data_IF_380329829804
#
_entry.id   IF_380329829804
#
_cell.length_a   1.000
_cell.length_b   1.000
_cell.length_c   1.000
_cell.angle_alpha   90.00
_cell.angle_beta   90.00
_cell.angle_gamma   90.00
#
_symmetry.space_group_name_H-M   'P 1'
#
loop_
_entity.id
_entity.type
_entity.pdbx_description
1 polymer ?
#
# COMPACT_ATOMS: atom_id res chain seq x y z
N UNK A 1 -3.91 -20.09 -3.07
CA UNK A 1 -4.16 -19.63 -5.11
C UNK A 1 -4.98 -19.05 -4.27
N UNK A 2 -5.05 -18.24 -5.41
CA UNK A 2 -6.58 -17.41 -5.51
C UNK A 2 -6.55 -17.39 -7.00
N UNK A 3 -7.29 -18.73 -7.70
CA UNK A 3 -7.19 -18.51 -9.53
C UNK A 3 -8.28 -17.61 -9.87
N UNK A 4 -8.95 -16.66 -9.06
CA UNK A 4 -9.87 -15.99 -10.04
C UNK A 4 -8.69 -14.33 -9.97
N UNK A 5 -7.54 -14.47 -9.41
CA UNK A 5 -6.68 -13.19 -10.09
C UNK A 5 -5.60 -13.95 -10.82
N UNK A 6 -5.60 -14.86 -11.31
CA UNK A 6 -5.30 -14.82 -12.68
C UNK A 6 -5.72 -14.32 -13.67
N UNK A 7 -4.30 -13.78 -14.80
CA UNK A 7 -4.78 -12.72 -15.63
C UNK A 7 -5.24 -11.41 -15.29
N UNK A 8 -5.45 -10.94 -14.44
CA UNK A 8 -5.45 -9.75 -14.05
C UNK A 8 -4.63 -8.73 -13.61
N UNK A 9 -4.83 -7.77 -13.97
CA UNK A 9 -3.81 -6.54 -14.40
C UNK A 9 -3.65 -5.97 -12.75
N UNK A 10 -2.99 -5.56 -12.44
CA UNK A 10 -2.54 -4.94 -10.92
C UNK A 10 -1.22 -4.29 -11.03
N UNK A 11 -1.80 -2.96 -11.03
CA UNK A 11 -0.66 -1.73 -10.53
C UNK A 11 -0.37 -1.54 -9.47
N UNK A 12 1.02 -1.68 -8.91
CA UNK A 12 1.35 -1.15 -7.42
C UNK A 12 2.32 0.31 -7.54
N UNK A 13 2.23 0.97 -6.59
CA UNK A 13 3.08 2.14 -6.87
C UNK A 13 3.88 2.05 -5.23
N UNK A 14 5.37 2.30 -6.12
CA UNK A 14 6.35 2.26 -4.86
C UNK A 14 6.71 0.60 -5.00
N UNK A 15 7.26 0.16 -5.79
CA UNK A 15 6.82 -1.72 -5.62
C UNK A 15 7.89 -2.04 -6.60
N UNK A 16 9.32 -1.05 -6.15
CA UNK A 16 10.65 -2.07 -6.08
C UNK A 16 11.26 -2.00 -5.22
N UNK A 17 10.92 -2.10 -3.38
CA UNK A 17 11.30 -2.43 -2.59
C UNK A 17 10.43 -2.47 -1.71
N UNK A 18 10.60 -3.41 -0.01
CA UNK A 18 9.80 -3.71 0.69
C UNK A 18 8.53 -4.59 0.70
N UNK A 19 7.56 -3.53 1.01
CA UNK A 19 6.29 -4.26 0.98
C UNK A 19 5.65 -4.02 0.01
N UNK A 20 5.83 -3.23 -0.91
CA UNK A 20 5.06 -3.27 -2.33
C UNK A 20 5.83 -3.89 -3.22
N UNK A 21 7.58 -4.58 -2.85
CA UNK A 21 8.08 -5.68 -3.70
C UNK A 21 7.48 -6.91 -3.23
N UNK A 22 7.14 -7.02 -2.22
CA UNK A 22 6.60 -8.35 -1.75
C UNK A 22 5.37 -8.83 -2.72
N UNK A 23 4.57 -7.54 -2.54
CA UNK A 23 2.85 -7.36 -3.16
C UNK A 23 3.72 -7.68 -4.98
N UNK A 24 4.86 -7.62 -5.50
CA UNK A 24 4.40 -7.48 -6.53
C UNK A 24 4.75 -8.67 -7.32
N UNK A 25 5.33 -9.35 -6.08
CA UNK A 25 6.04 -11.00 -6.64
C UNK A 25 5.05 -11.79 -6.01
N UNK A 26 4.08 -11.27 -5.05
CA UNK A 26 3.26 -12.26 -4.65
C UNK A 26 1.87 -12.70 -5.47
N UNK A 27 1.83 -11.49 -6.22
CA UNK A 27 0.45 -11.01 -7.23
C UNK A 27 0.72 -11.68 -8.80
N UNK A 28 2.38 -11.70 -8.97
CA UNK A 28 2.60 -12.31 -9.92
C UNK A 28 2.76 -13.58 -9.84
N UNK A 29 3.02 -14.18 -8.72
CA UNK A 29 2.80 -15.63 -8.29
C UNK A 29 1.56 -16.46 -8.57
N UNK A 30 0.60 -15.16 -8.53
CA UNK A 30 -0.81 -15.91 -8.47
C UNK A 30 -1.43 -15.61 -9.80
N UNK A 31 -0.13 -15.50 -10.84
CA UNK A 31 -0.15 -15.49 -12.36
C UNK A 31 -1.40 -14.08 -12.69
N UNK A 32 -0.80 -12.88 -11.85
CA UNK A 32 -1.24 -11.44 -12.44
C UNK A 32 -0.02 -10.95 -13.44
N UNK A 33 -0.90 -9.72 -14.30
CA UNK A 33 0.36 -8.87 -14.94
C UNK A 33 0.24 -7.78 -14.13
N UNK A 34 1.58 -7.84 -13.53
CA UNK A 34 1.81 -6.96 -12.56
C UNK A 34 2.41 -5.54 -13.15
N UNK A 35 2.17 -4.39 -12.86
CA UNK A 35 2.77 -2.99 -13.42
C UNK A 35 3.77 -1.99 -12.21
N UNK A 36 5.09 -2.81 -12.17
CA UNK A 36 5.66 -2.75 -10.97
C UNK A 36 6.42 -0.71 -11.57
N UNK A 37 5.44 -0.23 -10.52
CA UNK A 37 5.85 1.32 -10.22
C UNK A 37 7.52 1.50 -9.66
N UNK A 38 8.05 2.65 -10.21
CA UNK A 38 9.45 3.12 -8.83
C UNK A 38 9.46 4.10 -9.65
N UNK A 39 9.84 5.20 -8.61
CA UNK A 39 10.28 6.62 -8.81
C UNK A 39 12.14 6.71 -9.16
N UNK A 40 12.71 6.04 -8.70
CA UNK A 40 14.35 6.71 -8.56
C UNK A 40 15.03 5.18 -8.77
N UNK A 41 14.53 3.95 -8.94
CA UNK A 41 15.03 2.51 -8.14
C UNK A 41 14.47 1.53 -9.43
N UNK A 42 15.38 2.17 -10.62
CA UNK A 42 14.96 1.22 -12.23
C UNK A 42 15.83 -0.33 -11.92
N UNK A 43 16.64 -0.17 -11.52
CA UNK A 43 17.38 -1.79 -11.75
C UNK A 43 16.81 -2.93 -10.67
N UNK A 44 15.92 -2.33 -9.68
CA UNK A 44 15.20 -3.06 -8.90
C UNK A 44 14.41 -3.56 -9.02
N UNK A 45 13.65 -2.37 -9.70
CA UNK A 45 12.23 -2.61 -10.43
C UNK A 45 12.54 -3.47 -11.70
N UNK A 46 13.40 -3.57 -12.32
CA UNK A 46 13.38 -4.72 -13.32
C UNK A 46 13.95 -6.21 -13.14
N UNK A 47 14.46 -5.94 -11.83
CA UNK A 47 14.83 -7.21 -11.19
C UNK A 47 13.77 -7.90 -10.75
N UNK A 48 12.73 -7.44 -10.10
CA UNK A 48 11.04 -7.67 -9.72
C UNK A 48 10.61 -8.27 -11.09
N UNK A 49 10.06 -7.23 -11.63
CA UNK A 49 9.91 -7.35 -13.20
C UNK A 49 9.97 -9.34 -13.78
N UNK A 50 11.91 -9.54 -13.85
CA UNK A 50 12.26 -10.61 -14.27
C UNK A 50 11.70 -11.72 -12.85
N UNK A 51 11.73 -11.65 -11.98
CA UNK A 51 11.40 -12.36 -10.92
C UNK A 51 9.96 -13.08 -11.31
N UNK A 52 8.70 -12.10 -11.26
CA UNK A 52 7.65 -12.29 -11.40
C UNK A 52 7.49 -13.20 -13.12
N UNK A 53 7.95 -12.68 -14.06
CA UNK A 53 8.15 -13.63 -14.95
C UNK A 53 8.80 -15.06 -15.14
N UNK A 54 9.28 -15.33 -14.43
CA UNK A 54 10.03 -16.69 -13.71
C UNK A 54 9.43 -17.33 -13.22
N UNK A 55 8.24 -16.51 -12.36
CA UNK A 55 7.29 -17.52 -11.47
C UNK A 55 6.08 -17.50 -12.16
N UNK A 56 5.90 -17.49 -14.15
CA UNK A 56 5.04 -17.65 -14.38
C UNK A 56 3.81 -16.48 -14.95
N UNK A 57 3.87 -15.19 -13.91
CA UNK A 57 3.26 -14.30 -14.20
C UNK A 57 3.95 -13.35 -15.26
N UNK A 58 3.37 -12.13 -15.49
CA UNK A 58 4.42 -11.08 -16.31
C UNK A 58 4.03 -9.91 -16.10
N UNK A 59 5.33 -8.69 -16.43
CA UNK A 59 5.18 -8.03 -15.77
C UNK A 59 5.99 -6.76 -16.39
N UNK A 60 5.49 -5.54 -16.03
CA UNK A 60 6.64 -4.14 -17.01
C UNK A 60 6.65 -3.68 -15.87
N UNK A 61 7.52 -2.98 -15.66
CA UNK A 61 8.35 -1.51 -15.44
C UNK A 61 7.57 -0.22 -15.84
N UNK A 62 7.24 0.74 -14.82
CA UNK A 62 7.22 2.47 -15.57
C UNK A 62 7.50 2.49 -14.31
N UNK A 63 7.94 4.03 -14.91
CA UNK A 63 8.49 4.91 -13.91
C UNK A 63 7.34 6.23 -13.93
N UNK A 64 7.01 6.63 -12.49
CA UNK A 64 6.50 7.92 -12.21
C UNK A 64 6.72 7.68 -10.66
N UNK A 65 6.79 9.70 -10.07
CA UNK A 65 6.46 9.92 -9.33
C UNK A 65 5.17 10.89 -8.78
N UNK A 66 4.74 9.81 -7.40
CA UNK A 66 3.28 9.55 -7.46
C UNK A 66 3.14 10.98 -7.16
N UNK A 67 3.79 11.76 -6.22
CA UNK A 67 3.77 13.24 -5.99
C UNK A 67 3.20 14.04 -6.68
N UNK A 68 3.29 13.52 -8.83
CA UNK A 68 2.77 14.55 -9.50
C UNK A 68 1.81 13.81 -10.45
N UNK A 69 0.68 14.70 -10.45
CA UNK A 69 -0.80 14.07 -10.83
C UNK A 69 -0.42 13.51 -12.33
N UNK A 70 0.24 14.31 -13.13
CA UNK A 70 0.13 13.96 -14.68
C UNK A 70 0.77 13.04 -14.29
N UNK A 71 1.90 12.03 -13.38
CA UNK A 71 3.10 10.86 -13.79
C UNK A 71 2.25 10.17 -13.28
N UNK A 72 1.33 9.99 -12.55
CA UNK A 72 0.19 8.77 -12.05
C UNK A 72 -0.64 8.74 -12.98
N UNK A 73 -1.33 9.52 -13.89
CA UNK A 73 -2.42 9.42 -14.97
C UNK A 73 -1.66 8.99 -15.97
N UNK A 74 -0.12 9.37 -16.42
CA UNK A 74 0.38 8.87 -17.53
C UNK A 74 0.66 6.81 -17.23
N UNK A 75 1.29 6.92 -15.60
CA UNK A 75 1.42 5.00 -15.19
C UNK A 75 -0.09 4.78 -15.32
N UNK A 76 -1.13 5.21 -15.12
CA UNK A 76 -2.20 4.70 -15.46
C UNK A 76 -2.67 4.14 -16.71
N UNK A 77 -2.21 5.01 -18.07
CA UNK A 77 -2.91 5.04 -18.88
C UNK A 77 -1.58 4.06 -19.87
N UNK A 78 -0.56 4.23 -19.58
CA UNK A 78 0.62 3.20 -19.85
C UNK A 78 0.42 1.92 -19.94
N UNK A 79 -0.29 1.84 -18.32
CA UNK A 79 -0.45 0.61 -17.52
C UNK A 79 -1.64 -0.67 -18.87
N UNK A 80 -2.66 0.41 -19.38
CA UNK A 80 -4.03 0.61 -19.99
C UNK A 80 -3.45 0.11 -21.45
N UNK A 81 -2.40 0.71 -21.82
CA UNK A 81 -2.45 0.77 -23.49
C UNK A 81 -0.91 -0.31 -23.67
N UNK A 82 -0.78 -0.81 -22.94
CA UNK A 82 0.22 -1.99 -22.25
C UNK A 82 -0.63 -3.64 -22.22
N UNK A 83 -1.69 -3.49 -20.88
CA UNK A 83 -1.99 -4.84 -21.09
C UNK A 83 -3.71 -4.91 -21.45
N UNK A 84 -4.32 -3.58 -22.13
CA UNK A 84 -5.50 -3.33 -22.65
C UNK A 84 -6.43 -3.47 -21.40
N UNK A 85 -6.65 -3.38 -20.33
CA UNK A 85 -6.83 -2.81 -19.05
C UNK A 85 -6.19 -2.61 -17.72
N UNK A 86 -6.90 -2.13 -16.74
CA UNK A 86 -6.56 -2.72 -15.24
C UNK A 86 -7.47 -3.24 -14.07
N UNK A 87 -7.64 -4.02 -13.55
CA UNK A 87 -8.33 -4.27 -12.73
C UNK A 87 -8.12 -4.00 -11.23
N UNK A 88 -6.78 -4.02 -10.84
CA UNK A 88 -6.70 -3.95 -9.27
C UNK A 88 -5.79 -2.81 -9.44
N UNK A 89 -5.83 -1.40 -8.38
CA UNK A 89 -4.87 -0.84 -7.94
C UNK A 89 -4.78 -0.81 -6.73
N UNK A 90 -2.93 -0.54 -6.30
CA UNK A 90 -2.47 -0.83 -4.97
C UNK A 90 -1.68 0.69 -4.82
N UNK A 91 -2.45 1.53 -4.35
CA UNK A 91 -1.68 3.17 -3.40
C UNK A 91 -0.50 2.49 -2.77
N UNK A 92 0.66 2.07 -2.75
CA UNK A 92 1.54 1.75 -1.78
C UNK A 92 2.65 2.78 -1.90
N UNK A 93 3.28 3.45 -2.77
CA UNK A 93 3.86 4.72 -2.77
C UNK A 93 3.92 5.56 -1.64
N UNK A 94 5.19 5.39 -0.61
CA UNK A 94 4.75 6.41 0.58
C UNK A 94 6.25 6.73 1.43
N UNK A 95 6.06 8.00 2.06
CA UNK A 95 7.54 8.24 2.20
C UNK A 95 7.02 8.89 3.84
N UNK A 96 7.78 8.94 4.90
CA UNK A 96 8.49 9.67 5.98
C UNK A 96 9.28 9.88 6.41
N UNK A 97 9.44 11.33 7.08
CA UNK A 97 10.55 12.10 7.36
C UNK A 97 10.14 12.35 9.03
N UNK A 98 11.49 12.26 9.95
CA UNK A 98 11.16 12.41 11.11
C UNK A 98 11.84 14.17 10.95
N UNK A 99 10.43 14.95 11.69
CA UNK A 99 11.33 16.40 12.06
C UNK A 99 10.02 17.37 13.11
N UNK A 100 10.58 17.25 14.02
CA UNK A 100 9.94 17.82 15.62
C UNK A 100 9.16 19.08 15.06
N UNK A 101 7.84 18.92 15.41
CA UNK A 101 6.35 19.66 14.45
C UNK A 101 6.87 21.43 14.83
N UNK A 102 7.65 21.99 15.57
CA UNK A 102 8.14 23.26 15.79
C UNK A 102 9.21 23.69 14.38
N UNK A 103 9.80 22.54 14.21
CA UNK A 103 10.85 22.71 12.98
C UNK A 103 10.29 22.28 12.08
N UNK A 104 9.12 22.12 11.62
CA UNK A 104 8.31 21.69 10.85
C UNK A 104 8.24 22.60 9.71
N UNK A 105 8.84 22.34 8.42
CA UNK A 105 8.50 23.26 7.27
C UNK A 105 6.70 23.26 6.70
N UNK A 106 6.42 24.09 6.01
CA UNK A 106 5.23 23.50 5.18
C UNK A 106 5.64 23.10 4.16
N UNK A 107 6.76 23.24 3.60
CA UNK A 107 6.92 22.15 2.48
C UNK A 107 7.14 20.79 2.70
N UNK A 108 8.06 20.96 3.80
CA UNK A 108 8.57 19.21 4.18
C UNK A 108 6.76 18.87 4.88
N UNK A 109 5.70 19.02 5.42
CA UNK A 109 4.09 18.32 5.61
C UNK A 109 3.97 18.16 4.34
N UNK A 110 3.67 19.46 3.39
CA UNK A 110 3.13 19.52 2.10
C UNK A 110 4.06 18.08 1.15
N UNK A 111 5.49 17.80 1.69
CA UNK A 111 6.13 17.07 0.69
C UNK A 111 5.06 15.05 1.09
N UNK A 112 5.47 15.19 2.11
CA UNK A 112 5.03 14.06 2.47
C UNK A 112 3.22 13.43 2.27
N UNK A 113 2.51 14.44 2.21
CA UNK A 113 1.08 14.76 1.86
C UNK A 113 0.87 14.72 0.87
N UNK A 114 1.99 15.13 -0.13
CA UNK A 114 1.43 15.04 -1.77
C UNK A 114 2.01 13.29 -2.07
N UNK A 115 3.04 12.69 -1.42
CA UNK A 115 3.39 10.96 -1.73
C UNK A 115 2.39 11.14 -1.29
N UNK A 116 2.06 10.46 0.31
CA UNK A 116 1.26 9.53 1.02
C UNK A 116 -0.54 9.86 0.46
N UNK A 117 -0.55 11.46 0.66
CA UNK A 117 -1.99 11.29 0.66
C UNK A 117 -2.98 11.64 -0.86
N UNK A 118 -1.61 12.78 -1.53
CA UNK A 118 -2.36 13.03 -2.88
C UNK A 118 -2.31 12.25 -3.85
N UNK A 119 -1.31 11.35 -3.82
CA UNK A 119 -0.89 10.70 -4.69
C UNK A 119 -1.31 9.30 -4.86
N UNK A 120 -1.95 8.55 -3.48
CA UNK A 120 -2.99 7.79 -3.44
C UNK A 120 -4.84 8.17 -4.26
N UNK A 121 -5.06 9.48 -3.75
CA UNK A 121 -5.97 9.81 -4.58
C UNK A 121 -6.04 9.76 -5.51
N UNK A 122 -5.21 10.27 -6.27
CA UNK A 122 -5.00 10.99 -7.81
C UNK A 122 -5.02 9.10 -8.68
N UNK A 123 -4.63 8.28 -7.80
CA UNK A 123 -4.44 6.80 -8.41
C UNK A 123 -5.58 6.00 -8.54
N UNK A 124 -6.12 6.42 -7.07
CA UNK A 124 -7.82 5.81 -6.60
C UNK A 124 -8.89 6.64 -7.77
N UNK A 125 -8.49 7.68 -8.35
CA UNK A 125 -9.51 8.22 -8.74
C UNK A 125 -9.24 8.03 -10.46
N UNK A 126 -7.92 7.78 -11.21
CA UNK A 126 -7.83 7.30 -12.61
C UNK A 126 -7.88 6.41 -12.75
N UNK A 127 -7.84 5.45 -11.70
CA UNK A 127 -7.98 3.62 -12.14
C UNK A 127 -9.92 3.56 -11.75
N UNK A 128 -10.46 4.30 -10.89
CA UNK A 128 -11.93 4.66 -10.99
C UNK A 128 -12.72 5.22 -12.06
N UNK A 129 -12.24 6.06 -12.94
CA UNK A 129 -12.25 6.68 -14.25
C UNK A 129 -12.47 5.22 -15.00
N UNK A 130 -11.28 4.58 -15.26
CA UNK A 130 -11.13 3.12 -16.42
C UNK A 130 -12.24 2.05 -15.97
N UNK A 131 -11.95 2.00 -14.61
CA UNK A 131 -13.29 1.21 -14.26
C UNK A 131 -14.36 1.49 -14.44
N UNK A 132 -15.38 2.75 -14.48
CA UNK A 132 -16.69 3.41 -14.91
C UNK A 132 -16.72 3.24 -16.37
N UNK A 133 -15.68 4.11 -17.45
CA UNK A 133 -15.74 3.65 -18.44
C UNK A 133 -15.77 2.66 -18.96
N UNK A 134 -15.06 1.69 -18.47
CA UNK A 134 -15.15 0.17 -19.17
C UNK A 134 -16.36 -0.93 -18.57
N UNK A 135 -16.74 -0.08 -17.77
CA UNK A 135 -18.29 -1.10 -17.00
C UNK A 135 -17.90 -2.05 -16.48
N UNK A 136 -16.17 -2.33 -15.79
CA UNK A 136 -15.72 -3.06 -14.98
C UNK A 136 -15.83 -3.13 -13.83
N UNK A 137 -15.93 -4.32 -13.23
CA UNK A 137 -15.72 -3.97 -11.47
C UNK A 137 -14.34 -4.08 -11.26
N UNK A 138 -13.94 -3.25 -10.24
CA UNK A 138 -12.73 -2.50 -9.96
C UNK A 138 -12.08 -3.22 -8.49
N UNK A 139 -10.85 -2.74 -8.29
CA UNK A 139 -10.45 -2.92 -6.72
C UNK A 139 -9.29 -2.39 -6.30
N UNK A 140 -9.36 -1.07 -5.43
CA UNK A 140 -8.70 -0.12 -5.08
C UNK A 140 -8.09 -0.53 -3.87
N UNK A 141 -6.67 -0.81 -3.52
CA UNK A 141 -5.72 -1.19 -2.41
C UNK A 141 -5.04 0.34 -1.79
N UNK A 142 -5.17 0.69 -0.47
CA UNK A 142 -4.25 1.49 -0.12
C UNK A 142 -3.36 1.23 1.17
N UNK A 143 -2.15 1.33 1.42
CA UNK A 143 -1.51 1.43 2.36
C UNK A 143 -1.15 2.87 2.61
N UNK A 144 -2.57 1.91 4.13
CA UNK A 144 -1.86 2.85 5.41
C UNK A 144 -1.04 2.71 6.39
N UNK A 145 -1.03 2.52 7.66
CA UNK A 145 -0.65 2.66 8.77
C UNK A 145 -0.80 2.19 9.68
N UNK A 146 -0.66 1.53 10.95
CA UNK A 146 -1.09 1.75 12.35
C UNK A 146 -1.49 3.64 12.86
N UNK A 147 -0.55 4.49 12.42
CA UNK A 147 -0.66 5.62 12.40
C UNK A 147 -1.36 6.47 11.63
N UNK A 148 -2.77 5.65 11.16
CA UNK A 148 -3.95 6.59 10.87
C UNK A 148 -4.98 6.42 12.16
N UNK A 149 -4.47 6.01 13.21
CA UNK A 149 -5.05 5.82 14.76
C UNK A 149 -4.09 6.12 15.66
N UNK A 150 -3.02 5.66 15.93
CA UNK A 150 -1.81 5.82 16.86
C UNK A 150 -1.05 7.17 16.34
N UNK A 151 -0.86 8.02 17.43
CA UNK A 151 -0.07 9.50 16.97
C UNK A 151 1.33 8.96 17.00
N UNK A 152 1.91 9.74 16.26
CA UNK A 152 3.23 9.20 16.45
C UNK A 152 3.89 11.14 16.59
N UNK A 153 4.99 11.60 17.72
CA UNK A 153 5.73 12.26 17.71
C UNK A 153 6.57 12.51 16.58
N UNK A 154 7.44 13.51 16.32
CA UNK A 154 7.84 13.67 15.38
C UNK A 154 7.49 13.83 14.19
N UNK A 155 6.40 13.14 13.29
CA UNK A 155 5.75 12.48 12.34
C UNK A 155 4.31 13.54 12.10
N UNK A 156 4.50 14.38 12.08
CA UNK A 156 2.53 15.10 12.56
C UNK A 156 2.63 15.20 10.89
N UNK A 157 2.94 14.93 9.74
CA UNK A 157 3.03 14.99 8.69
C UNK A 157 2.70 13.61 8.48
N UNK A 158 3.35 12.47 8.61
CA UNK A 158 3.20 11.26 8.05
C UNK A 158 1.64 10.82 8.81
N UNK A 159 1.50 10.97 9.95
CA UNK A 159 0.36 10.74 10.89
C UNK A 159 -1.05 11.49 10.31
N UNK A 160 -0.66 12.89 9.85
CA UNK A 160 -1.75 13.55 9.31
C UNK A 160 -2.27 12.87 8.01
N UNK A 161 -1.34 12.53 6.81
CA UNK A 161 -1.43 12.02 5.51
C UNK A 161 -2.06 10.75 6.05
N UNK A 162 -1.94 9.30 6.82
CA UNK A 162 -2.40 8.50 6.95
C UNK A 162 -3.71 8.16 7.66
N UNK A 163 -4.21 8.93 8.79
CA UNK A 163 -5.35 10.06 8.98
C UNK A 163 -6.69 10.36 7.78
N UNK A 164 -5.69 11.50 7.50
CA UNK A 164 -6.89 11.65 6.07
C UNK A 164 -6.90 10.59 4.87
N UNK A 165 -5.73 10.04 4.52
CA UNK A 165 -6.30 8.52 3.75
C UNK A 165 -7.39 7.54 4.24
N UNK A 166 -7.28 7.10 5.61
CA UNK A 166 -8.32 6.73 6.20
C UNK A 166 -9.61 6.71 5.42
N UNK A 167 -10.19 8.20 6.16
CA UNK A 167 -11.65 8.50 5.99
C UNK A 167 -11.38 9.08 4.34
N UNK A 168 -10.42 9.51 3.37
CA UNK A 168 -10.37 9.44 1.92
C UNK A 168 -11.12 8.08 1.52
N UNK A 169 -10.25 7.09 1.82
CA UNK A 169 -10.92 5.37 1.53
C UNK A 169 -12.33 5.39 2.12
N UNK A 170 -12.74 5.74 3.37
CA UNK A 170 -14.05 5.38 3.48
C UNK A 170 -14.99 6.50 3.05
N UNK A 171 -14.95 7.28 2.17
CA UNK A 171 -15.57 8.47 1.00
C UNK A 171 -15.64 8.00 -0.03
N UNK A 172 -14.70 7.30 -0.66
CA UNK A 172 -14.73 6.48 -1.67
C UNK A 172 -15.32 5.67 -2.13
N UNK A 173 -15.26 4.40 -1.12
CA UNK A 173 -15.82 3.23 -0.85
C UNK A 173 -17.41 3.47 -1.38
N UNK A 174 -18.45 4.34 -0.38
CA UNK A 174 -19.27 5.11 -0.82
C UNK A 174 -19.50 5.92 -2.28
N UNK A 175 -19.27 6.49 -2.72
CA UNK A 175 -19.15 6.94 -4.15
C UNK A 175 -18.92 5.75 -4.90
N UNK A 176 -17.44 5.08 -4.89
CA UNK A 176 -17.18 4.10 -6.13
C UNK A 176 -17.98 2.54 -5.76
N UNK A 177 -18.84 2.30 -4.58
CA UNK A 177 -19.68 1.18 -4.45
C UNK A 177 -20.44 0.72 -5.45
N UNK A 178 -21.59 2.27 -6.02
CA UNK A 178 -22.72 1.53 -7.19
C UNK A 178 -21.93 1.12 -8.69
N UNK A 179 -20.83 1.30 -8.71
CA UNK A 179 -20.13 1.38 -10.00
C UNK A 179 -19.39 -0.51 -9.98
N UNK A 180 -19.20 -0.73 -9.02
CA UNK A 180 -19.22 -2.28 -8.42
C UNK A 180 -17.54 -2.31 -8.14
N UNK A 181 -17.11 -1.22 -7.64
CA UNK A 181 -15.71 -1.14 -7.20
C UNK A 181 -15.53 -0.48 -5.79
N UNK A 182 -14.61 -2.16 -5.08
CA UNK A 182 -14.75 -1.69 -3.64
C UNK A 182 -12.97 -1.30 -3.35
N UNK A 183 -13.12 -0.61 -2.37
CA UNK A 183 -11.95 0.71 -1.89
C UNK A 183 -11.87 0.04 0.12
N UNK A 184 -10.21 -0.24 0.00
CA UNK A 184 -10.08 -0.58 1.21
C UNK A 184 -8.97 -0.28 1.59
N UNK A 185 -8.47 0.14 2.97
CA UNK A 185 -7.13 0.22 3.39
C UNK A 185 -6.30 -1.09 3.76
N UNK A 186 -4.65 -1.84 3.89
CA UNK A 186 -4.22 -2.01 4.54
C UNK A 186 -3.39 -1.48 5.67
N UNK A 187 -3.31 -1.35 7.05
CA UNK A 187 -2.48 -0.86 8.07
C UNK A 187 -1.60 -1.55 8.16
N UNK A 188 -0.37 -1.63 8.12
CA UNK A 188 0.85 -2.64 8.48
C UNK A 188 1.50 -1.74 9.78
N UNK A 189 1.57 -2.81 11.52
CA UNK A 189 1.79 -2.62 11.77
C UNK A 189 3.87 -2.29 11.91
N UNK A 190 4.74 -2.54 12.98
CA UNK A 190 5.93 -2.50 12.28
C UNK A 190 6.54 -3.81 11.61
N UNK A 191 6.95 -3.82 10.52
CA UNK A 191 7.59 -4.10 9.17
C UNK A 191 9.24 -4.78 8.82
N UNK A 192 9.83 -5.55 8.96
CA UNK A 192 11.09 -5.56 8.71
C UNK A 192 10.81 -5.50 6.87
N UNK A 193 11.49 -3.94 6.75
CA UNK A 193 12.14 -4.06 4.94
C UNK A 193 13.56 -3.33 4.95
N UNK A 194 14.18 -3.46 3.69
CA UNK A 194 15.11 -2.85 3.46
C UNK A 194 15.59 -1.29 4.27
N UNK A 195 14.68 -0.37 4.44
CA UNK A 195 14.03 0.68 5.13
C UNK A 195 14.58 0.56 6.97
N UNK A 196 14.05 -0.42 7.48
CA UNK A 196 14.13 -0.63 8.91
C UNK A 196 14.50 -1.80 9.27
N UNK A 197 15.40 -2.34 7.96
CA UNK A 197 16.21 -3.46 8.67
C UNK A 197 17.56 -3.24 9.25
N UNK A 198 18.23 -1.68 9.30
CA UNK A 198 19.50 -1.28 9.84
C UNK A 198 18.77 -1.40 11.42
N UNK A 199 17.48 -0.55 11.62
CA UNK A 199 16.74 -0.08 13.12
C UNK A 199 16.37 -1.59 13.69
N UNK A 200 16.20 -2.58 12.92
CA UNK A 200 15.85 -3.78 13.97
C UNK A 200 16.86 -4.75 13.83
N UNK A 201 18.29 -4.26 13.15
CA UNK A 201 19.65 -4.97 13.87
C UNK A 201 19.89 -4.87 15.30
N UNK A 202 19.50 -3.41 15.78
CA UNK A 202 19.66 -3.29 17.17
C UNK A 202 18.94 -4.43 18.13
N UNK A 203 19.40 -4.95 18.93
CA UNK A 203 18.71 -5.54 19.56
C UNK A 203 17.54 -4.77 20.40
N UNK A 204 18.10 -4.11 21.40
CA UNK A 204 17.47 -2.88 22.05
C UNK A 204 15.87 -2.19 21.37
N UNK A 205 16.53 -1.75 20.42
CA UNK A 205 15.17 -1.20 19.30
C UNK A 205 14.06 -2.31 19.38
N UNK A 206 14.96 -3.69 18.63
CA UNK A 206 14.11 -4.69 18.19
C UNK A 206 13.26 -5.42 19.16
N UNK A 207 13.30 -5.51 20.69
CA UNK A 207 12.90 -6.21 21.50
C UNK A 207 12.10 -4.58 22.55
N UNK A 208 11.94 -3.49 21.98
CA UNK A 208 11.10 -2.46 22.59
C UNK A 208 10.31 -2.99 21.55
N UNK A 209 10.51 -2.71 20.47
CA UNK A 209 9.21 -2.82 19.20
C UNK A 209 8.15 -3.89 19.67
N UNK A 210 8.70 -4.96 19.63
CA UNK A 210 8.01 -6.55 20.47
C UNK A 210 7.18 -6.35 20.96
N UNK A 211 7.87 -5.48 22.38
CA UNK A 211 7.20 -5.31 23.65
C UNK A 211 5.92 -4.88 23.17
N UNK A 212 5.89 -4.08 22.07
CA UNK A 212 4.43 -2.94 21.79
C UNK A 212 3.66 -3.92 21.39
N UNK A 213 3.92 -5.02 20.68
CA UNK A 213 3.28 -5.61 19.52
C UNK A 213 3.24 -7.02 20.38
N UNK A 214 1.49 -7.44 21.10
CA UNK A 214 0.93 -8.19 21.63
C UNK A 214 1.03 -9.64 21.08
N UNK A 215 1.52 -10.13 19.77
CA UNK A 215 1.90 -11.57 18.89
C UNK A 215 3.55 -11.39 19.46
N UNK A 216 4.11 -10.52 19.80
CA UNK A 216 5.58 -10.70 19.86
C UNK A 216 6.71 -10.42 19.43
N UNK A 217 6.55 -10.16 18.12
CA UNK A 217 7.22 -9.91 17.10
C UNK A 217 6.69 -8.96 16.00
N UNK A 218 7.89 -8.44 15.29
CA UNK A 218 7.92 -7.77 14.18
C UNK A 218 7.30 -8.35 12.97
N UNK A 219 6.89 -8.15 11.90
CA UNK A 219 5.74 -8.12 11.22
C UNK A 219 6.62 -8.37 9.48
N UNK A 220 6.67 -9.17 8.70
CA UNK A 220 7.52 -9.56 7.36
C UNK A 220 6.40 -9.03 6.28
N UNK A 221 7.35 -8.05 5.14
CA UNK A 221 6.52 -7.60 3.94
C UNK A 221 5.10 -8.68 3.14
N UNK A 222 5.73 -10.06 3.37
CA UNK A 222 4.81 -11.39 2.90
C UNK A 222 3.22 -11.19 4.03
N UNK A 223 3.25 -10.55 5.21
CA UNK A 223 1.69 -10.83 5.72
C UNK A 223 1.03 -8.96 5.52
N UNK A 224 1.69 -8.76 4.95
CA UNK A 224 1.14 -7.51 4.33
C UNK A 224 0.38 -8.05 2.87
N UNK A 225 1.33 -8.59 1.88
CA UNK A 225 1.05 -8.62 0.81
C UNK A 225 -0.02 -9.92 0.64
N UNK A 226 -0.18 -11.02 1.77
CA UNK A 226 -1.26 -12.04 1.54
C UNK A 226 -2.17 -11.40 1.84
N UNK A 227 -2.37 -10.22 3.17
CA UNK A 227 -3.78 -9.42 2.71
C UNK A 227 -4.46 -8.57 1.91
N UNK A 228 -3.71 -8.12 0.94
CA UNK A 228 -3.29 -7.57 -0.38
C UNK A 228 -4.03 -8.77 -1.30
N UNK A 229 -3.81 -10.27 -1.27
CA UNK A 229 -4.08 -10.97 -2.61
C UNK A 229 -5.63 -11.05 -1.73
N UNK A 230 -5.81 -11.22 -0.66
CA UNK A 230 -7.27 -11.87 -0.26
C UNK A 230 -7.98 -10.38 -0.37
N UNK A 231 -7.73 -9.41 -0.33
CA UNK A 231 -8.73 -7.77 -0.35
C UNK A 231 -8.75 -8.03 -1.81
N UNK A 232 -7.99 -8.12 -2.64
CA UNK A 232 -7.98 -8.22 -4.07
C UNK A 232 -9.10 -9.27 -5.06
N UNK A 233 -9.01 -9.88 -4.10
CA UNK A 233 -9.76 -11.37 -4.54
C UNK A 233 -11.22 -11.68 -4.31
N UNK A 234 -12.12 -12.65 -4.77
CA UNK A 234 -13.54 -12.28 -5.21
C UNK A 234 -13.87 -13.12 -3.37
N UNK A 235 -12.87 -13.33 -2.68
CA UNK A 235 -13.40 -14.00 -1.16
C UNK A 235 -13.26 -12.54 -0.58
N UNK A 236 -13.05 -11.57 -0.66
CA UNK A 236 -13.58 -10.50 0.00
C UNK A 236 -14.66 -9.50 -1.13
N UNK A 237 -15.27 -10.37 -1.67
CA UNK A 237 -16.23 -9.51 -2.28
C UNK A 237 -17.30 -8.45 -2.10
N UNK A 238 -17.34 -9.25 -0.50
CA UNK A 238 -18.11 -7.98 0.25
C UNK A 238 -17.92 -7.11 1.26
N UNK A 239 -16.65 -6.99 0.93
CA UNK A 239 -15.53 -5.73 1.86
C UNK A 239 -15.22 -4.71 0.86
N UNK A 240 -15.91 -3.93 1.42
CA UNK A 240 -14.92 -1.87 0.91
C UNK A 240 -15.68 -1.11 2.37
N UNK A 241 -14.45 -0.50 2.17
CA UNK A 241 -15.05 0.75 3.01
C UNK A 241 -14.06 0.51 4.94
N UNK A 242 -13.18 -0.80 4.31
CA UNK A 242 -12.58 -1.00 5.80
C UNK A 242 -10.92 -0.94 5.47
N UNK A 243 -10.67 -0.83 6.97
CA UNK A 243 -8.99 -0.65 6.99
C UNK A 243 -8.34 -1.77 8.02
N UNK A 244 -7.86 -3.01 6.92
CA UNK A 244 -7.44 -4.22 7.28
C UNK A 244 -6.16 -4.26 8.13
N UNK A 245 -6.59 -4.06 9.76
CA UNK A 245 -4.66 -3.73 10.13
C UNK A 245 -4.01 -5.54 10.03
N UNK A 246 -2.71 -4.87 9.94
CA UNK A 246 -2.00 -6.33 10.12
C UNK A 246 -0.42 -6.00 10.50
N UNK A 247 -0.99 -6.11 12.12
CA UNK A 247 -0.02 -5.06 12.92
C UNK A 247 0.36 -6.17 14.09
N UNK A 248 0.13 -7.19 14.28
CA UNK A 248 0.21 -7.95 15.48
C UNK A 248 -0.93 -7.76 16.43
N UNK A 249 -1.51 -7.05 16.34
CA UNK A 249 -2.21 -6.53 17.45
C UNK A 249 -1.93 -5.21 18.23
N UNK A 250 -0.79 -4.53 17.23
CA UNK A 250 -0.44 -3.49 18.17
C UNK A 250 -1.46 -2.15 18.29
N UNK A 251 -2.95 -2.07 17.21
CA UNK A 251 -3.90 -1.25 17.32
C UNK A 251 -4.46 -1.39 18.90
N UNK A 252 -4.18 -2.61 19.20
CA UNK A 252 -5.70 -2.86 20.05
C UNK A 252 -4.71 -3.22 21.52
N UNK A 253 -3.47 -2.76 21.66
CA UNK A 253 -2.42 -2.43 23.25
C UNK A 253 -2.80 -1.19 23.55
N UNK A 254 -2.68 -1.44 25.23
CA UNK A 254 -2.08 -2.23 25.41
C UNK A 254 -2.69 -2.60 27.22
N UNK A 255 -3.19 -2.24 28.08
CA UNK A 255 -2.92 -2.04 28.94
C UNK A 255 -3.02 -2.76 30.05
N UNK A 256 -4.25 -3.85 29.45
CA UNK A 256 -4.59 -4.84 30.10
C UNK A 256 -4.46 -6.15 29.61
N UNK A 257 -2.88 -6.12 28.96
CA UNK A 257 -2.32 -7.81 28.98
C UNK A 257 -1.49 -7.94 30.44
N UNK A 258 -2.55 -8.81 30.85
CA UNK A 258 -2.11 -9.91 32.06
C UNK A 258 -3.11 -9.36 33.07
N UNK A 259 -4.66 -9.06 32.46
CA UNK A 259 -5.86 -8.76 33.09
C UNK A 259 -5.69 -7.70 34.56
N UNK A 260 -5.15 -6.94 34.32
CA UNK A 260 -4.90 -5.84 35.28
C UNK A 260 -5.72 -4.51 34.72
N UNK A 261 -6.59 -4.29 35.23
CA UNK A 261 -7.37 -3.23 34.81
C UNK A 261 -7.71 -2.32 36.20
#
# INVERSE_FOLDING_TARGET
>A
MYTDLKDKVVVITGASSGIGKAMAEQFGAEGCKVVVNYNSSESEALEIAKTIKKSGGDAITIQADVSKENEVTALISEAVRHFGTIDIMVNNAGFEKATPSLEMSAEDFNHVMNINLTGAFVGSREAAKHFTQTKKKGVIINMSSVHDVIPWPNYVNYAASKGGLKLMMETLSMEFAPHGIRVNNISPGAIVTEHTKEKFSDTATREETERMIPMGFIGEPEHVANAALFLASTQAAYITGTTLYVDGGMTKYPSFMGGKG
#
